data_IF_551314045039
#
_entry.id   IF_551314045039
#
_cell.length_a   1.000
_cell.length_b   1.000
_cell.length_c   1.000
_cell.angle_alpha   90.00
_cell.angle_beta   90.00
_cell.angle_gamma   90.00
#
_symmetry.space_group_name_H-M   'P 1'
#
loop_
_entity.id
_entity.type
_entity.pdbx_description
1 polymer ?
#
# COMPACT_ATOMS: atom_id res chain seq x y z
N UNK A 1 8.49 -16.86 8.25
CA UNK A 1 7.54 -17.99 7.36
C UNK A 1 6.16 -17.94 8.34
N UNK A 2 6.53 -19.09 9.26
CA UNK A 2 5.50 -19.30 10.34
C UNK A 2 4.54 -18.29 11.03
N UNK A 3 5.20 -17.03 11.18
CA UNK A 3 4.37 -16.07 12.10
C UNK A 3 3.62 -15.45 11.03
N UNK A 4 3.80 -15.43 9.83
CA UNK A 4 2.68 -14.32 8.53
C UNK A 4 1.85 -15.57 8.11
N UNK A 5 1.96 -16.84 7.95
CA UNK A 5 1.18 -17.71 7.32
C UNK A 5 0.15 -18.41 8.37
N UNK A 6 0.73 -18.61 9.60
CA UNK A 6 -0.07 -18.94 10.94
C UNK A 6 -0.10 -19.96 11.25
N UNK A 7 0.85 -21.04 10.09
CA UNK A 7 0.93 -22.74 10.32
C UNK A 7 2.39 -22.98 9.61
N UNK A 8 2.25 -24.04 9.96
CA UNK A 8 3.71 -25.07 9.92
C UNK A 8 4.05 -24.90 8.12
N UNK A 9 4.92 -24.51 7.31
CA UNK A 9 5.52 -24.31 6.01
C UNK A 9 6.44 -25.42 6.08
N UNK A 10 7.43 -25.76 6.98
CA UNK A 10 8.31 -26.70 6.53
C UNK A 10 8.19 -27.95 5.65
N UNK A 11 7.32 -28.57 5.06
CA UNK A 11 7.05 -29.72 4.71
C UNK A 11 6.53 -29.08 3.13
N UNK A 12 6.65 -27.81 2.58
CA UNK A 12 5.79 -27.23 1.31
C UNK A 12 7.17 -26.79 0.46
N UNK A 13 7.17 -27.33 -0.26
CA UNK A 13 7.96 -27.15 -1.47
C UNK A 13 7.46 -25.85 -2.55
N UNK A 14 8.15 -25.00 -2.07
CA UNK A 14 7.69 -23.60 -2.89
C UNK A 14 8.46 -23.75 -4.55
N UNK A 15 7.63 -23.59 -5.20
CA UNK A 15 7.90 -22.68 -6.07
C UNK A 15 7.13 -21.38 -6.67
N UNK A 16 7.90 -21.00 -7.54
CA UNK A 16 7.78 -19.67 -8.10
C UNK A 16 6.88 -19.63 -9.18
N UNK A 17 5.30 -19.33 -9.01
CA UNK A 17 4.58 -20.05 -10.33
C UNK A 17 5.02 -18.89 -11.50
N UNK A 18 5.45 -19.02 -12.62
CA UNK A 18 6.11 -18.29 -14.04
C UNK A 18 4.59 -17.35 -14.30
N UNK A 19 3.10 -17.96 -14.14
CA UNK A 19 2.78 -16.98 -14.21
C UNK A 19 2.65 -15.33 -13.51
N UNK A 20 3.05 -15.72 -11.99
CA UNK A 20 3.45 -14.38 -11.31
C UNK A 20 4.18 -13.61 -12.57
N UNK A 21 5.53 -13.80 -12.91
CA UNK A 21 6.53 -13.24 -13.62
C UNK A 21 5.54 -12.73 -15.26
N UNK A 22 5.23 -13.90 -15.71
CA UNK A 22 4.54 -13.38 -17.10
C UNK A 22 2.87 -12.55 -16.63
N UNK A 23 2.63 -12.13 -15.51
CA UNK A 23 1.05 -11.18 -15.51
C UNK A 23 1.40 -10.30 -15.04
N UNK A 24 2.93 -10.00 -14.33
CA UNK A 24 3.09 -9.03 -14.02
C UNK A 24 2.97 -7.46 -14.70
N UNK A 25 3.50 -7.68 -15.76
CA UNK A 25 3.05 -6.61 -17.15
C UNK A 25 4.06 -5.66 -16.67
N UNK A 26 5.02 -5.33 -16.41
CA UNK A 26 6.12 -5.07 -15.64
C UNK A 26 6.49 -3.77 -16.23
N UNK A 27 6.07 -3.74 -17.89
CA UNK A 27 6.20 -2.44 -18.62
C UNK A 27 5.40 -1.81 -19.20
N UNK A 28 3.89 -2.07 -18.76
CA UNK A 28 2.85 -0.93 -18.67
C UNK A 28 2.98 0.29 -17.79
N UNK A 29 2.65 0.71 -18.54
CA UNK A 29 2.12 2.02 -17.25
C UNK A 29 1.49 1.99 -16.36
N UNK A 30 1.37 2.01 -15.02
CA UNK A 30 0.61 1.49 -13.47
C UNK A 30 -0.68 1.91 -14.15
N UNK A 31 -1.88 1.35 -13.30
CA UNK A 31 -3.22 2.14 -13.52
C UNK A 31 -3.88 2.97 -12.31
N UNK A 32 -3.34 4.17 -11.67
CA UNK A 32 -3.33 4.75 -11.10
C UNK A 32 -4.64 4.81 -10.10
N UNK A 33 -5.98 4.77 -10.79
CA UNK A 33 -7.18 4.12 -9.99
C UNK A 33 -7.37 3.12 -9.47
N UNK A 34 -6.22 1.79 -9.95
CA UNK A 34 -6.50 0.90 -9.07
C UNK A 34 -5.53 0.85 -7.36
N UNK A 35 -4.75 1.59 -8.10
CA UNK A 35 -3.26 2.09 -6.68
C UNK A 35 -4.00 2.49 -5.15
N UNK A 36 -4.34 1.45 -4.19
CA UNK A 36 -4.95 1.68 -3.02
C UNK A 36 -4.04 2.91 -2.21
N UNK A 37 -2.77 3.39 -2.65
CA UNK A 37 -1.85 4.63 -1.99
C UNK A 37 -2.53 6.12 -2.55
N UNK A 38 -3.38 5.90 -3.95
CA UNK A 38 -4.18 7.00 -4.56
C UNK A 38 -5.37 7.16 -4.10
N UNK A 39 -6.29 6.04 -4.01
CA UNK A 39 -7.73 5.71 -3.20
C UNK A 39 -7.63 6.58 -2.43
N UNK A 40 -6.54 6.34 -1.21
CA UNK A 40 -6.41 7.06 -0.15
C UNK A 40 -6.55 8.44 0.20
N UNK A 41 -5.62 8.78 -1.11
CA UNK A 41 -4.94 10.28 -1.16
C UNK A 41 -6.32 11.11 -1.82
N UNK A 42 -6.97 10.46 -2.74
CA UNK A 42 -8.16 10.88 -2.95
C UNK A 42 -9.11 11.15 -2.25
N UNK A 43 -9.13 10.06 -1.28
CA UNK A 43 -10.22 10.07 -0.64
C UNK A 43 -9.85 11.33 0.85
N UNK A 44 -8.75 11.50 0.76
CA UNK A 44 -8.33 12.65 1.83
C UNK A 44 -8.54 13.98 1.52
N UNK A 45 -8.29 13.91 0.16
CA UNK A 45 -8.69 15.53 -0.48
C UNK A 45 -10.33 15.27 -0.24
N UNK A 46 -11.27 14.77 -0.72
CA UNK A 46 -12.43 14.31 -0.30
C UNK A 46 -12.98 14.85 1.18
N UNK A 47 -12.51 14.46 2.08
CA UNK A 47 -12.62 14.46 3.64
C UNK A 47 -12.50 16.16 3.23
N UNK A 48 -10.98 16.42 3.15
CA UNK A 48 -10.33 18.03 3.10
C UNK A 48 -11.58 19.24 2.70
N UNK A 49 -12.33 19.08 1.59
CA UNK A 49 -13.65 19.76 0.68
C UNK A 49 -14.38 19.56 1.76
N UNK A 50 -14.87 18.37 2.20
CA UNK A 50 -16.29 18.58 3.01
C UNK A 50 -16.33 19.15 4.45
N UNK A 51 -14.62 18.96 4.95
CA UNK A 51 -14.93 20.09 5.86
C UNK A 51 -14.28 21.63 5.74
N UNK A 52 -13.98 21.95 4.71
CA UNK A 52 -14.27 23.29 3.85
C UNK A 52 -16.00 23.54 3.75
N UNK A 53 -16.47 22.58 3.22
CA UNK A 53 -17.84 22.95 2.96
C UNK A 53 -19.00 23.55 4.41
N UNK A 54 -18.11 22.54 5.18
CA UNK A 54 -18.90 22.69 6.70
C UNK A 54 -18.28 23.88 6.82
N UNK A 55 -16.77 24.26 7.04
CA UNK A 55 -16.52 25.41 7.27
C UNK A 55 -17.21 26.72 6.49
N UNK A 56 -17.65 26.68 5.61
CA UNK A 56 -18.23 27.57 4.60
C UNK A 56 -19.84 27.76 5.21
N UNK A 57 -20.68 26.87 5.88
CA UNK A 57 -21.81 26.36 6.46
C UNK A 57 -21.89 27.30 7.85
N UNK A 58 -20.65 27.27 8.48
CA UNK A 58 -20.76 28.00 9.75
C UNK A 58 -21.65 29.06 10.29
N UNK A 59 -21.68 30.26 9.18
CA UNK A 59 -22.25 31.52 9.17
C UNK A 59 -23.65 31.31 8.65
N UNK A 60 -24.24 30.17 8.54
CA UNK A 60 -25.82 29.69 8.27
C UNK A 60 -26.45 29.13 9.62
N UNK A 61 -27.52 29.75 9.82
CA UNK A 61 -28.45 29.55 11.09
C UNK A 61 -28.48 28.03 11.32
N UNK A 62 -28.11 26.65 12.16
CA UNK A 62 -28.53 25.48 12.05
C UNK A 62 -30.01 25.70 12.99
N UNK A 63 -30.59 24.84 12.06
CA UNK A 63 -32.31 24.46 12.61
C UNK A 63 -32.31 23.09 13.30
N UNK A 64 -32.51 22.81 14.32
CA UNK A 64 -32.77 21.94 15.05
C UNK A 64 -34.63 21.94 15.45
N UNK A 65 -34.97 20.23 15.70
CA UNK A 65 -36.30 20.41 16.11
C UNK A 65 -35.50 19.40 17.61
N UNK A 66 -36.44 20.16 18.61
CA UNK A 66 -36.22 19.60 20.01
C UNK A 66 -37.55 18.95 20.69
N UNK A 67 -37.53 17.93 21.22
CA UNK A 67 -38.81 17.46 21.82
C UNK A 67 -38.80 16.93 23.17
N UNK A 68 -39.50 17.41 24.00
CA UNK A 68 -39.40 16.90 25.33
C UNK A 68 -40.50 16.16 25.93
N UNK A 69 -40.80 15.11 26.51
CA UNK A 69 -42.23 14.53 27.78
C UNK A 69 -41.70 14.31 28.85
N UNK A 70 -42.23 15.28 29.95
CA UNK A 70 -41.98 14.82 31.26
C UNK A 70 -43.46 15.01 32.03
N UNK A 71 -43.29 14.01 33.28
CA UNK A 71 -44.71 13.40 33.95
C UNK A 71 -44.16 13.28 35.46
N UNK A 72 -44.96 14.29 36.35
CA UNK A 72 -44.95 13.93 37.35
C UNK A 72 -44.98 13.06 38.32
N UNK A 73 -44.40 12.17 39.26
CA UNK A 73 -44.40 10.76 39.65
C UNK A 73 -45.61 11.00 41.21
N UNK A 74 -44.96 12.47 42.03
CA UNK A 74 -45.90 12.80 43.03
C UNK A 74 -45.56 14.21 42.80
N UNK A 75 -46.64 14.73 43.46
CA UNK A 75 -46.25 16.10 43.48
C UNK A 75 -46.97 17.23 42.42
N UNK A 76 -46.69 18.55 41.45
CA UNK A 76 -47.13 19.65 40.78
C UNK A 76 -46.03 19.16 39.24
N UNK A 77 -46.05 18.38 38.43
CA UNK A 77 -45.10 18.91 37.75
C UNK A 77 -45.01 20.30 36.60
N UNK A 78 -43.73 20.89 37.23
CA UNK A 78 -43.04 21.94 36.89
C UNK A 78 -43.46 22.99 35.35
N UNK A 79 -43.84 21.46 34.37
CA UNK A 79 -44.17 22.28 32.85
C UNK A 79 -45.59 22.55 32.90
N UNK A 80 -46.14 22.46 33.41
CA UNK A 80 -47.65 22.64 33.30
C UNK A 80 -48.46 22.61 34.55
N UNK A 81 -48.14 22.73 36.01
CA UNK A 81 -48.28 23.02 36.98
C UNK A 81 -49.40 21.74 37.10
N UNK A 82 -49.87 20.75 36.73
CA UNK A 82 -51.39 19.70 37.12
C UNK A 82 -49.97 18.85 38.15
N UNK A 83 -50.79 18.43 38.90
CA UNK A 83 -50.53 17.39 40.20
C UNK A 83 -50.73 15.93 39.22
N UNK A 84 -49.78 15.39 39.35
CA UNK A 84 -49.08 14.06 38.66
C UNK A 84 -48.82 14.02 36.84
N UNK A 85 -49.06 15.39 36.58
CA UNK A 85 -49.05 16.39 35.12
C UNK A 85 -48.42 15.11 33.74
N UNK A 86 -49.34 15.25 33.34
CA UNK A 86 -48.20 14.65 31.86
C UNK A 86 -47.82 15.97 30.91
N UNK A 87 -46.54 16.46 30.25
CA UNK A 87 -46.01 17.56 29.68
C UNK A 87 -45.62 16.91 28.62
N UNK A 88 -45.97 17.37 27.69
CA UNK A 88 -45.10 17.22 25.95
C UNK A 88 -44.62 18.31 25.19
N UNK A 89 -43.58 18.39 24.70
CA UNK A 89 -43.59 20.08 24.15
C UNK A 89 -42.55 19.38 22.54
N UNK A 90 -42.89 20.27 21.48
CA UNK A 90 -42.06 20.20 20.71
C UNK A 90 -41.42 21.79 20.29
N UNK A 91 -40.05 22.19 20.19
CA UNK A 91 -39.60 23.24 19.83
C UNK A 91 -38.99 23.39 18.80
N UNK A 92 -38.92 24.39 17.90
CA UNK A 92 -37.93 24.82 17.05
C UNK A 92 -36.74 25.56 17.18
N UNK A 93 -35.52 25.45 17.30
CA UNK A 93 -34.55 26.34 17.26
C UNK A 93 -33.59 26.59 16.36
N UNK A 94 -33.87 27.70 16.29
CA UNK A 94 -32.30 27.94 14.71
C UNK A 94 -31.33 29.34 15.79
N UNK A 95 -30.18 28.43 15.59
CA UNK A 95 -29.05 29.23 16.22
C UNK A 95 -27.97 29.26 14.91
N UNK A 96 -27.56 31.17 15.31
CA UNK A 96 -26.36 31.39 14.10
C UNK A 96 -25.30 32.16 14.86
N UNK A 97 -23.90 32.16 14.86
CA UNK A 97 -23.25 32.91 14.92
C UNK A 97 -23.04 34.31 13.57
N UNK A 98 -23.59 35.22 14.31
CA UNK A 98 -23.51 36.45 13.40
C UNK A 98 -21.96 37.19 13.63
N UNK A 99 -21.63 37.40 14.38
CA UNK A 99 -20.24 38.02 14.22
C UNK A 99 -19.46 37.38 15.38
N UNK A 100 -18.26 37.12 15.04
CA UNK A 100 -16.95 36.94 15.70
C UNK A 100 -15.49 36.98 15.61
N UNK A 101 -15.67 38.17 15.52
CA UNK A 101 -14.29 39.28 15.28
C UNK A 101 -13.92 38.31 13.40
N UNK A 102 -14.37 37.88 12.93
CA UNK A 102 -13.82 37.27 11.56
C UNK A 102 -13.58 35.90 11.56
N UNK A 103 -13.29 35.39 12.73
CA UNK A 103 -13.11 33.43 12.88
C UNK A 103 -13.65 33.14 12.28
N UNK A 104 -14.63 32.74 11.85
CA UNK A 104 -15.66 31.73 10.64
C UNK A 104 -14.73 32.41 9.31
N UNK A 105 -14.57 33.47 8.66
CA UNK A 105 -13.66 33.84 7.60
C UNK A 105 -12.46 33.04 7.69
N UNK A 106 -11.92 33.26 8.61
CA UNK A 106 -10.26 33.14 8.93
C UNK A 106 -10.28 31.03 9.07
N UNK A 107 -11.46 30.86 9.59
CA UNK A 107 -11.89 28.89 9.52
C UNK A 107 -11.66 28.79 7.49
N UNK A 108 -12.67 29.51 7.25
CA UNK A 108 -12.68 28.80 5.95
C UNK A 108 -11.87 29.21 4.91
N UNK A 109 -10.97 29.81 5.26
CA UNK A 109 -9.80 30.19 4.63
C UNK A 109 -8.62 29.02 4.94
N UNK A 110 -7.96 28.49 6.10
CA UNK A 110 -7.56 27.80 6.89
C UNK A 110 -7.82 26.64 6.41
N UNK A 111 -9.49 26.28 6.15
CA UNK A 111 -9.84 24.67 5.51
C UNK A 111 -9.56 24.90 3.70
N UNK A 112 -9.64 25.75 2.89
CA UNK A 112 -9.32 26.18 2.01
C UNK A 112 -7.54 25.73 1.68
N UNK A 113 -6.77 26.24 2.49
CA UNK A 113 -5.36 25.72 2.51
C UNK A 113 -5.48 24.48 2.82
N UNK A 114 -6.40 23.82 3.74
CA UNK A 114 -6.19 22.31 3.82
C UNK A 114 -6.77 21.87 2.67
N UNK A 115 -7.44 21.66 2.21
CA UNK A 115 -7.92 21.12 0.30
C UNK A 115 -6.78 21.27 -0.33
N UNK A 116 -6.36 22.31 -0.35
CA UNK A 116 -4.79 22.64 -1.34
C UNK A 116 -3.81 21.98 -1.12
N UNK A 117 -3.44 21.25 0.43
CA UNK A 117 -2.20 20.84 0.93
C UNK A 117 -2.77 19.29 0.39
N UNK A 118 -4.07 19.27 0.92
CA UNK A 118 -4.64 17.36 0.50
C UNK A 118 -4.65 17.09 -1.05
N UNK A 119 -4.40 18.35 -1.56
CA UNK A 119 -4.30 17.92 -3.34
C UNK A 119 -2.99 17.73 -3.77
N UNK A 120 -2.04 18.61 -3.12
CA UNK A 120 -0.77 18.32 -3.43
C UNK A 120 -0.27 16.96 -2.77
N UNK A 121 -0.53 16.30 -1.82
CA UNK A 121 -0.21 15.74 -1.14
C UNK A 121 -0.66 14.23 -2.09
N UNK A 122 -2.03 13.79 -2.83
CA UNK A 122 -2.01 13.56 -4.04
C UNK A 122 -0.99 13.60 -5.11
N UNK A 123 -0.44 14.82 -5.59
CA UNK A 123 0.59 14.78 -6.55
C UNK A 123 1.69 13.91 -5.71
N UNK A 124 2.24 14.07 -4.56
CA UNK A 124 3.31 13.59 -3.85
C UNK A 124 2.88 11.94 -3.93
N UNK A 125 1.84 11.55 -4.04
CA UNK A 125 1.95 10.30 -3.83
C UNK A 125 1.91 9.44 -5.20
N UNK A 126 1.47 10.40 -6.01
CA UNK A 126 2.02 9.94 -7.77
C UNK A 126 3.09 9.98 -8.06
N UNK A 127 3.84 10.81 -7.70
CA UNK A 127 5.36 10.67 -8.31
C UNK A 127 6.10 9.57 -6.98
N UNK A 128 5.47 9.30 -6.12
CA UNK A 128 6.40 8.56 -5.42
C UNK A 128 5.89 6.90 -5.57
N UNK A 129 4.86 6.85 -6.10
CA UNK A 129 4.29 5.56 -7.21
C UNK A 129 5.32 5.71 -8.38
N UNK A 130 5.39 6.80 -9.69
CA UNK A 130 5.94 6.83 -10.23
C UNK A 130 7.82 6.47 -10.17
N UNK A 131 8.03 6.89 -9.32
CA UNK A 131 9.27 6.81 -8.92
C UNK A 131 9.91 5.31 -8.05
N UNK A 132 9.05 4.66 -7.74
CA UNK A 132 9.32 3.42 -7.01
C UNK A 132 9.20 2.50 -8.09
N UNK A 133 8.01 2.57 -8.91
CA UNK A 133 8.15 1.84 -10.43
C UNK A 133 8.91 1.93 -11.35
N UNK A 134 9.36 3.15 -11.66
CA UNK A 134 10.91 3.20 -12.20
C UNK A 134 12.56 2.36 -11.54
N UNK A 135 12.05 2.74 -10.34
CA UNK A 135 13.10 2.13 -9.10
C UNK A 135 13.40 0.61 -9.80
N UNK A 136 12.38 0.05 -9.46
CA UNK A 136 12.09 -1.03 -9.13
C UNK A 136 12.34 -1.97 -10.92
N UNK A 137 11.52 -1.61 -11.85
CA UNK A 137 12.18 -1.83 -13.65
C UNK A 137 13.64 -1.88 -13.57
N UNK A 138 14.64 -0.84 -13.39
CA UNK A 138 15.98 -0.60 -13.07
C UNK A 138 16.80 -1.35 -12.04
N UNK A 139 16.42 -2.05 -11.26
CA UNK A 139 16.58 -3.00 -10.10
C UNK A 139 16.86 -4.65 -11.12
N UNK A 140 15.95 -4.72 -11.88
CA UNK A 140 15.57 -5.94 -12.45
C UNK A 140 16.62 -6.04 -13.30
N UNK A 141 16.14 -4.96 -14.20
CA UNK A 141 17.30 -4.66 -15.50
C UNK A 141 18.80 -4.98 -15.04
N UNK A 142 19.14 -4.29 -14.04
CA UNK A 142 20.30 -4.81 -13.04
C UNK A 142 20.97 -5.88 -13.00
N UNK A 143 20.04 -6.41 -12.62
CA UNK A 143 19.99 -7.87 -11.89
C UNK A 143 19.98 -9.00 -13.32
N UNK A 144 19.12 -8.66 -14.46
CA UNK A 144 19.31 -9.55 -15.19
C UNK A 144 20.95 -9.29 -15.97
N UNK A 145 21.57 -8.25 -15.81
CA UNK A 145 22.81 -7.97 -16.37
C UNK A 145 23.73 -8.26 -15.82
N UNK A 146 24.05 -8.62 -14.40
CA UNK A 146 24.19 -8.97 -13.43
C UNK A 146 24.76 -10.44 -13.96
N UNK A 147 23.11 -11.35 -13.84
CA UNK A 147 23.08 -12.60 -14.22
C UNK A 147 23.78 -13.18 -15.23
N UNK A 148 24.00 -11.80 -16.78
CA UNK A 148 24.50 -12.64 -18.19
C UNK A 148 26.08 -12.14 -17.94
N UNK A 149 26.61 -11.36 -16.79
CA UNK A 149 27.76 -11.41 -16.28
C UNK A 149 28.35 -12.45 -15.72
N UNK A 150 27.87 -13.03 -14.63
CA UNK A 150 28.34 -14.15 -13.80
C UNK A 150 27.51 -15.07 -14.50
N UNK A 151 26.73 -15.49 -15.47
CA UNK A 151 26.83 -16.59 -16.15
C UNK A 151 28.18 -16.72 -17.13
N UNK A 152 29.15 -15.38 -17.95
CA UNK A 152 29.95 -15.77 -18.71
C UNK A 152 30.98 -16.18 -18.04
N UNK A 153 31.30 -15.42 -16.91
CA UNK A 153 32.22 -15.45 -15.77
C UNK A 153 32.51 -16.95 -15.17
N UNK A 154 31.49 -17.73 -15.02
CA UNK A 154 31.16 -19.05 -14.69
C UNK A 154 31.56 -20.43 -16.02
N UNK A 155 31.08 -19.45 -16.98
CA UNK A 155 31.02 -20.37 -18.26
C UNK A 155 32.98 -20.04 -18.59
N UNK A 156 33.27 -19.33 -18.19
CA UNK A 156 34.91 -19.18 -18.45
C UNK A 156 36.18 -19.41 -17.76
N UNK A 157 35.49 -19.93 -16.35
CA UNK A 157 36.11 -20.57 -15.01
C UNK A 157 35.89 -22.26 -15.42
N UNK A 158 35.02 -22.50 -15.76
CA UNK A 158 34.73 -23.98 -16.10
C UNK A 158 35.64 -24.57 -17.28
N UNK A 159 35.61 -23.45 -17.88
CA UNK A 159 36.80 -23.30 -19.12
C UNK A 159 38.34 -23.39 -18.83
N UNK A 160 38.47 -23.04 -17.58
CA UNK A 160 39.97 -22.41 -16.72
C UNK A 160 40.42 -24.20 -15.79
N UNK A 161 39.17 -24.24 -15.64
CA UNK A 161 38.91 -25.50 -14.78
C UNK A 161 39.46 -27.00 -15.40
N UNK A 162 39.03 -26.98 -16.71
CA UNK A 162 39.33 -28.37 -17.82
C UNK A 162 40.53 -28.12 -17.45
N UNK A 163 41.42 -26.87 -18.52
CA UNK A 163 42.52 -26.98 -18.24
C UNK A 163 43.63 -26.70 -17.17
N UNK A 164 42.75 -26.49 -15.78
CA UNK A 164 43.99 -27.02 -14.85
C UNK A 164 44.40 -28.54 -14.77
N UNK A 165 42.72 -29.08 -14.85
CA UNK A 165 42.46 -30.21 -14.35
C UNK A 165 43.69 -31.60 -15.94
N UNK A 166 43.80 -30.86 -16.93
CA UNK A 166 45.07 -31.58 -17.94
C UNK A 166 46.38 -31.26 -17.40
N UNK A 167 46.25 -30.11 -16.98
CA UNK A 167 47.65 -29.63 -16.19
C UNK A 167 47.93 -30.75 -14.96
N UNK A 168 47.05 -30.69 -13.98
CA UNK A 168 47.14 -31.41 -12.60
C UNK A 168 47.55 -33.05 -13.24
N UNK A 169 46.98 -33.61 -14.61
CA UNK A 169 47.43 -34.68 -15.14
C UNK A 169 48.74 -34.80 -15.55
N UNK A 170 49.29 -33.51 -15.67
CA UNK A 170 50.65 -33.68 -16.26
C UNK A 170 52.05 -33.39 -15.42
N UNK A 171 51.08 -33.62 -14.05
CA UNK A 171 51.93 -32.44 -12.81
C UNK A 171 52.17 -31.08 -12.63
N UNK A 172 52.43 -30.10 -13.56
CA UNK A 172 52.52 -29.13 -13.26
C UNK A 172 51.78 -27.80 -12.82
N UNK A 173 50.07 -28.61 -12.28
CA UNK A 173 49.28 -27.76 -11.65
C UNK A 173 48.92 -28.36 -10.43
N UNK A 174 48.44 -28.04 -9.44
CA UNK A 174 48.51 -28.59 -7.86
C UNK A 174 46.82 -28.68 -7.91
N UNK A 175 46.48 -29.62 -6.72
CA UNK A 175 45.23 -30.19 -6.75
C UNK A 175 44.42 -28.81 -5.85
N UNK A 176 45.25 -28.14 -5.41
CA UNK A 176 44.40 -26.84 -4.86
C UNK A 176 44.09 -25.64 -5.81
N UNK A 177 44.47 -26.01 -7.15
CA UNK A 177 44.06 -24.94 -7.93
C UNK A 177 43.11 -25.35 -8.83
N UNK A 178 42.51 -26.61 -9.02
CA UNK A 178 41.27 -27.22 -9.18
C UNK A 178 40.14 -27.38 -8.30
N UNK A 179 40.42 -26.82 -7.06
CA UNK A 179 39.50 -26.89 -5.48
C UNK A 179 39.15 -25.64 -5.65
N UNK A 180 39.68 -24.21 -5.93
CA UNK A 180 39.91 -23.19 -6.44
C UNK A 180 38.84 -22.44 -7.14
N UNK A 181 38.98 -23.26 -8.39
CA UNK A 181 38.03 -22.98 -9.53
C UNK A 181 36.85 -23.82 -9.45
N UNK A 182 36.79 -25.01 -8.90
CA UNK A 182 35.47 -25.52 -8.31
C UNK A 182 34.74 -24.67 -7.58
N UNK A 183 35.03 -23.90 -6.23
CA UNK A 183 34.80 -23.32 -5.25
C UNK A 183 34.46 -21.78 -6.20
N UNK A 184 35.08 -21.45 -6.96
CA UNK A 184 34.68 -20.06 -8.17
C UNK A 184 33.37 -20.28 -8.76
N UNK A 185 33.05 -21.46 -9.34
CA UNK A 185 32.41 -21.89 -10.26
C UNK A 185 30.95 -21.94 -9.33
N UNK A 186 30.84 -22.46 -8.41
CA UNK A 186 29.87 -22.56 -7.23
C UNK A 186 29.56 -21.47 -6.14
N UNK A 187 30.70 -20.56 -6.23
CA UNK A 187 29.86 -18.41 -5.74
C UNK A 187 29.51 -18.04 -6.75
N UNK A 188 29.64 -18.37 -8.32
CA UNK A 188 29.14 -17.56 -9.43
C UNK A 188 27.61 -18.69 -9.89
N UNK A 189 27.60 -20.01 -9.27
CA UNK A 189 26.41 -20.21 -9.46
C UNK A 189 25.36 -19.74 -7.98
N UNK A 190 25.68 -19.64 -7.17
CA UNK A 190 24.96 -19.57 -6.12
C UNK A 190 24.73 -17.83 -6.10
N UNK A 191 25.59 -16.86 -6.93
CA UNK A 191 25.55 -14.87 -7.37
C UNK A 191 24.54 -15.54 -8.35
N UNK A 192 24.16 -16.31 -9.30
CA UNK A 192 23.34 -16.43 -10.24
C UNK A 192 21.62 -16.60 -9.90
N UNK A 193 21.77 -17.86 -9.16
CA UNK A 193 20.69 -18.03 -7.99
C UNK A 193 20.47 -17.06 -7.43
N UNK A 194 21.00 -15.98 -6.79
CA UNK A 194 21.03 -15.33 -5.78
C UNK A 194 20.05 -13.77 -6.35
N UNK A 195 20.72 -13.38 -7.49
CA UNK A 195 20.55 -12.26 -8.64
C UNK A 195 18.80 -12.94 -9.02
N UNK A 196 18.52 -14.24 -9.49
CA UNK A 196 17.34 -14.72 -9.63
C UNK A 196 16.28 -14.45 -8.49
N UNK A 197 16.29 -14.46 -7.57
CA UNK A 197 15.36 -14.50 -6.18
C UNK A 197 15.56 -13.04 -5.80
N UNK A 198 16.21 -11.66 -6.40
CA UNK A 198 16.28 -10.68 -6.22
C UNK A 198 15.30 -9.75 -7.12
N UNK A 199 15.29 -10.52 -8.86
CA UNK A 199 14.25 -10.40 -9.45
C UNK A 199 12.95 -10.59 -8.95
N UNK A 200 12.61 -12.04 -8.71
CA UNK A 200 11.23 -12.44 -7.95
C UNK A 200 11.38 -11.33 -7.21
N UNK A 201 11.78 -10.69 -5.77
CA UNK A 201 11.40 -10.09 -4.76
C UNK A 201 10.95 -8.71 -5.39
N UNK A 202 11.58 -8.31 -6.55
CA UNK A 202 11.49 -7.01 -7.47
C UNK A 202 9.87 -7.37 -7.86
N UNK A 203 9.49 -8.30 -8.69
CA UNK A 203 8.38 -8.74 -9.25
C UNK A 203 7.26 -8.65 -8.17
N UNK A 204 6.82 -8.77 -7.15
CA UNK A 204 6.33 -8.79 -5.93
C UNK A 204 5.97 -7.60 -5.31
N UNK A 205 7.43 -6.98 -5.44
CA UNK A 205 7.40 -5.16 -4.89
C UNK A 205 6.50 -4.82 -5.81
N UNK A 206 6.42 -4.94 -7.42
CA UNK A 206 5.93 -4.02 -8.59
C UNK A 206 4.66 -4.62 -8.54
N UNK A 207 4.18 -5.29 -8.48
CA UNK A 207 2.72 -5.91 -8.24
C UNK A 207 1.95 -5.55 -7.00
N UNK A 208 3.01 -5.12 -5.52
CA UNK A 208 2.25 -4.54 -4.23
C UNK A 208 1.85 -2.83 -4.29
N UNK A 209 3.06 -2.55 -5.16
CA UNK A 209 2.73 -0.68 -5.86
C UNK A 209 2.20 -0.51 -6.60
N UNK A 210 1.57 -1.22 -7.56
CA UNK A 210 0.94 -0.91 -8.81
C UNK A 210 -0.75 -1.96 -8.57
N UNK A 211 -0.97 -1.98 -7.41
CA UNK A 211 -2.20 -2.30 -6.82
C UNK A 211 -2.55 -3.70 -7.08
N UNK A 212 -1.91 -3.85 -8.12
CA UNK A 212 -2.40 -5.90 -8.92
C UNK A 212 -2.48 -7.25 -8.19
N UNK A 213 -2.22 -6.68 -6.72
CA UNK A 213 -1.37 -7.78 -5.82
C UNK A 213 -3.09 -8.86 -6.17
N UNK A 214 -4.43 -8.23 -5.77
CA UNK A 214 -5.92 -8.54 -5.65
C UNK A 214 -6.00 -9.45 -7.13
N UNK A 215 -6.06 -8.78 -8.03
CA UNK A 215 -6.06 -9.46 -9.33
C UNK A 215 -5.05 -10.28 -9.40
N UNK A 216 -3.90 -10.23 -9.27
CA UNK A 216 -2.49 -11.55 -9.34
C UNK A 216 -2.92 -12.57 -8.30
N UNK A 217 -3.14 -12.65 -7.32
CA UNK A 217 -3.74 -13.33 -6.43
C UNK A 217 -5.02 -14.08 -6.65
N UNK A 218 -6.25 -13.15 -7.41
CA UNK A 218 -7.54 -13.69 -7.39
C UNK A 218 -8.45 -13.65 -6.46
N UNK A 219 -7.86 -12.75 -5.46
CA UNK A 219 -8.37 -12.21 -4.21
C UNK A 219 -9.73 -11.55 -4.63
N UNK A 220 -10.15 -10.66 -5.77
CA UNK A 220 -11.54 -10.05 -5.92
C UNK A 220 -12.41 -11.46 -6.05
N UNK A 221 -13.63 -10.78 -5.48
CA UNK A 221 -15.00 -11.24 -5.42
C UNK A 221 -15.08 -12.89 -4.17
N UNK A 222 -13.79 -12.94 -3.64
CA UNK A 222 -13.66 -13.58 -2.45
C UNK A 222 -14.15 -13.10 -1.22
N UNK A 223 -15.31 -13.88 -0.68
CA UNK A 223 -15.36 -13.39 0.76
C UNK A 223 -14.53 -13.29 1.83
N UNK A 224 -13.95 -12.74 2.75
CA UNK A 224 -13.07 -12.57 3.74
C UNK A 224 -13.79 -12.41 4.75
N UNK A 225 -13.95 -13.15 5.84
CA UNK A 225 -15.15 -12.85 7.06
C UNK A 225 -15.86 -12.11 6.69
N UNK A 226 -17.21 -12.30 6.09
CA UNK A 226 -18.45 -11.75 5.99
C UNK A 226 -18.25 -10.61 5.14
N UNK A 227 -17.28 -9.94 4.49
CA UNK A 227 -16.95 -8.84 3.68
C UNK A 227 -16.40 -9.42 2.17
N UNK A 228 -17.05 -9.18 0.79
CA UNK A 228 -16.96 -9.01 0.09
C UNK A 228 -15.89 -8.23 -0.89
N UNK A 229 -14.89 -8.63 -1.19
CA UNK A 229 -13.84 -7.86 -1.76
C UNK A 229 -14.29 -7.40 -3.34
N UNK A 230 -15.37 -6.45 -2.82
CA UNK A 230 -14.86 -5.56 -4.10
C UNK A 230 -14.47 -5.29 -5.13
N UNK A 231 -14.17 -5.59 -6.47
CA UNK A 231 -12.98 -5.19 -8.01
C UNK A 231 -12.46 -3.50 -7.06
#
# INVERSE_FOLDING_TARGET
MRTLLGFDVSAIEWDIPERIVAQADLYQDPEFTQIPNMILAHAGVNIARLQKDQARLSPYPTISVKGSLSQAMNGRNPNNNEDDGFYNSVMIEASSNLYQGGATRSQTRAASYAEEAARAQVNTVYLDVLDQVRLIREQIENKQKQMGVLSQRRATTVRTKELYQEQYKLGTRTVVDLLNAEQAIHSAAQEIEAARYDIYSAIVQYIQVTGRTRDIYALNSISIQGFEVQP
#
